data_IF_045582488870
#
_entry.id   IF_045582488870
#
_cell.length_a   1.000
_cell.length_b   1.000
_cell.length_c   1.000
_cell.angle_alpha   90.00
_cell.angle_beta   90.00
_cell.angle_gamma   90.00
#
_symmetry.space_group_name_H-M   'P 1'
#
loop_
_entity.id
_entity.type
_entity.pdbx_description
1 polymer ?
#
# COMPACT_ATOMS: atom_id res chain seq x y z
N UNK A 1 24.84 -25.68 44.86
CA UNK A 1 23.01 -25.92 44.51
C UNK A 1 23.28 -24.51 44.00
N UNK A 2 23.79 -24.12 42.66
CA UNK A 2 23.55 -23.19 41.49
C UNK A 2 22.85 -23.07 40.74
N UNK A 3 20.90 -22.76 40.81
CA UNK A 3 19.81 -22.83 40.30
C UNK A 3 20.26 -21.57 38.97
N UNK A 4 20.36 -22.50 37.61
CA UNK A 4 20.74 -21.84 36.44
C UNK A 4 19.30 -20.78 36.54
N UNK A 5 19.47 -19.93 36.48
CA UNK A 5 18.22 -19.34 35.47
C UNK A 5 18.25 -19.01 33.68
N UNK A 6 17.43 -19.74 33.12
CA UNK A 6 17.18 -19.84 31.76
C UNK A 6 16.67 -18.60 31.57
N UNK A 7 17.17 -17.64 31.53
CA UNK A 7 16.72 -16.11 30.70
C UNK A 7 16.12 -16.67 29.69
N UNK A 8 14.71 -17.16 29.28
CA UNK A 8 14.42 -17.38 27.88
C UNK A 8 14.31 -16.26 27.38
N UNK A 9 14.99 -15.95 26.26
CA UNK A 9 15.42 -14.39 25.33
C UNK A 9 13.49 -14.56 24.44
N UNK A 10 12.40 -14.09 24.80
CA UNK A 10 11.42 -13.69 23.92
C UNK A 10 12.20 -12.87 22.43
N UNK A 11 12.30 -13.45 21.13
CA UNK A 11 12.20 -13.22 19.87
C UNK A 11 11.38 -12.40 20.11
N UNK A 12 11.75 -10.84 19.84
CA UNK A 12 10.66 -9.98 19.64
C UNK A 12 9.90 -10.33 18.56
N UNK A 13 9.14 -10.36 18.02
CA UNK A 13 7.97 -10.71 17.14
C UNK A 13 8.23 -9.50 16.30
N UNK A 14 9.10 -9.53 15.36
CA UNK A 14 8.94 -8.01 14.27
C UNK A 14 7.91 -8.17 13.69
N UNK A 15 6.98 -7.45 14.23
CA UNK A 15 5.48 -7.65 13.42
C UNK A 15 5.38 -7.11 12.47
N UNK A 16 4.76 -7.95 10.96
CA UNK A 16 5.00 -7.37 9.49
C UNK A 16 4.19 -5.60 9.80
N UNK A 17 4.86 -5.34 9.02
CA UNK A 17 4.78 -3.58 8.81
C UNK A 17 3.29 -3.18 7.72
N UNK A 18 2.34 -2.24 8.10
CA UNK A 18 1.46 -1.87 7.02
C UNK A 18 1.98 -1.03 6.48
N UNK A 19 2.04 -0.70 5.35
CA UNK A 19 2.95 0.46 4.54
C UNK A 19 2.16 0.85 3.47
N UNK A 20 1.36 2.26 3.80
CA UNK A 20 0.51 3.14 3.14
C UNK A 20 1.38 3.46 1.67
N UNK A 21 1.52 2.96 0.87
CA UNK A 21 2.66 3.38 -0.45
C UNK A 21 1.38 4.05 -1.40
N UNK A 22 1.27 4.99 -1.43
CA UNK A 22 0.29 6.29 -2.39
C UNK A 22 1.36 7.69 -2.93
N UNK A 23 0.28 7.82 -3.97
CA UNK A 23 0.64 8.71 -4.63
C UNK A 23 -0.17 10.23 -4.24
N UNK A 24 0.20 10.82 -4.13
CA UNK A 24 -1.05 12.11 -3.75
C UNK A 24 -0.96 13.79 -4.21
N UNK A 25 -1.58 14.44 -4.82
CA UNK A 25 -0.95 15.78 -5.36
C UNK A 25 -0.20 16.95 -3.78
N UNK A 26 0.35 18.06 -4.51
CA UNK A 26 1.18 18.98 -3.01
C UNK A 26 0.09 19.05 -2.27
N UNK A 27 -1.39 19.14 -2.13
CA UNK A 27 -2.50 19.61 -1.33
C UNK A 27 -3.32 18.34 -0.83
N UNK A 28 -2.41 17.02 -0.79
CA UNK A 28 -2.90 15.92 -0.32
C UNK A 28 -3.97 15.09 -0.71
N UNK A 29 -4.47 15.49 -2.20
CA UNK A 29 -5.49 14.25 -2.63
C UNK A 29 -5.09 13.17 -3.78
N UNK A 30 -5.12 12.00 -3.50
CA UNK A 30 -4.87 11.04 -4.21
C UNK A 30 -5.60 10.88 -5.80
N UNK A 31 -6.71 11.46 -5.99
CA UNK A 31 -7.60 11.34 -7.40
C UNK A 31 -8.25 13.05 -7.30
N UNK A 32 -9.03 12.68 -8.16
CA UNK A 32 -10.10 13.89 -8.42
C UNK A 32 -11.49 13.12 -7.42
N UNK A 33 -12.43 14.08 -7.71
CA UNK A 33 -13.73 13.93 -6.73
C UNK A 33 -14.81 12.31 -7.03
N UNK A 34 -14.15 12.18 -8.33
CA UNK A 34 -14.94 10.49 -8.92
C UNK A 34 -13.74 9.55 -8.06
N UNK A 35 -12.54 10.10 -7.87
CA UNK A 35 -11.19 8.98 -7.29
C UNK A 35 -10.23 8.55 -8.35
N UNK A 36 -10.38 9.65 -9.65
CA UNK A 36 -9.46 9.07 -11.17
C UNK A 36 -8.37 9.54 -10.78
N UNK A 37 -7.33 9.03 -10.26
CA UNK A 37 -6.05 9.43 -10.16
C UNK A 37 -4.71 9.17 -11.53
N UNK A 38 -5.83 8.91 -13.24
CA UNK A 38 -4.87 8.51 -14.18
C UNK A 38 -4.04 9.63 -14.59
N UNK A 39 -4.20 11.35 -14.19
CA UNK A 39 -3.23 12.22 -14.44
C UNK A 39 -1.77 12.34 -13.14
N UNK A 40 -1.50 11.09 -12.89
CA UNK A 40 -0.27 11.01 -12.24
C UNK A 40 0.30 9.97 -12.91
N UNK A 41 -0.13 9.28 -13.72
CA UNK A 41 0.92 8.48 -15.11
C UNK A 41 1.25 9.31 -16.06
N UNK A 42 1.25 10.51 -16.23
CA UNK A 42 1.87 11.18 -17.31
C UNK A 42 3.31 12.03 -16.65
N UNK A 43 3.65 11.70 -15.32
CA UNK A 43 4.69 12.38 -14.51
C UNK A 43 5.63 11.15 -14.37
N UNK A 44 5.30 9.87 -14.89
CA UNK A 44 6.00 9.17 -14.78
C UNK A 44 7.27 8.80 -15.62
N UNK A 45 8.35 9.02 -15.02
CA UNK A 45 9.43 9.06 -16.37
C UNK A 45 10.60 8.05 -16.34
N UNK A 46 11.64 7.96 -17.24
CA UNK A 46 12.20 7.02 -16.81
C UNK A 46 12.97 6.54 -15.70
N UNK A 47 13.48 8.14 -15.65
CA UNK A 47 14.45 7.40 -13.70
C UNK A 47 13.46 7.33 -12.86
N UNK A 48 12.05 7.69 -12.75
CA UNK A 48 10.94 7.48 -11.86
C UNK A 48 10.90 6.27 -12.04
N UNK A 49 10.66 5.44 -12.99
CA UNK A 49 10.16 4.26 -13.30
C UNK A 49 11.51 2.91 -12.61
N UNK A 50 12.30 3.64 -13.01
CA UNK A 50 13.62 2.53 -12.63
C UNK A 50 13.51 2.78 -11.50
N UNK A 51 13.26 3.81 -10.38
CA UNK A 51 12.91 3.80 -8.95
C UNK A 51 11.76 2.31 -8.63
N UNK A 52 10.65 2.64 -9.59
CA UNK A 52 9.68 1.86 -8.82
C UNK A 52 10.03 0.21 -9.02
N UNK A 53 10.91 0.41 -10.41
CA UNK A 53 11.10 -1.17 -10.68
C UNK A 53 11.99 -1.65 -9.54
N UNK A 54 12.70 -0.89 -9.47
CA UNK A 54 14.49 -1.47 -8.63
C UNK A 54 13.93 -1.43 -7.13
N UNK A 55 12.86 -0.56 -6.65
CA UNK A 55 12.82 -0.81 -5.41
C UNK A 55 11.39 -0.98 -4.54
N UNK A 56 10.27 -1.23 -5.28
CA UNK A 56 9.24 -1.54 -5.19
C UNK A 56 8.09 -2.33 -6.37
N UNK A 57 9.18 -3.39 -7.04
CA UNK A 57 8.51 -4.13 -8.23
C UNK A 57 7.27 -4.72 -8.04
N UNK A 58 6.71 -5.24 -6.95
CA UNK A 58 5.53 -5.63 -6.87
C UNK A 58 4.38 -4.68 -6.66
N UNK A 59 4.91 -2.80 -6.09
CA UNK A 59 3.28 -2.32 -6.27
C UNK A 59 3.06 -2.50 -7.98
N UNK A 60 3.69 -2.79 -9.22
CA UNK A 60 3.48 -2.29 -10.45
C UNK A 60 2.40 -3.48 -10.58
N UNK A 61 1.04 -3.14 -10.95
CA UNK A 61 0.00 -4.20 -11.35
C UNK A 61 0.11 -5.28 -12.64
N UNK A 62 -0.31 -6.58 -11.93
CA UNK A 62 0.50 -7.38 -13.41
C UNK A 62 -0.52 -7.16 -14.58
N UNK A 63 -1.42 -6.28 -14.95
CA UNK A 63 -1.60 -5.79 -16.41
C UNK A 63 -0.33 -4.91 -17.24
N UNK A 64 0.51 -4.18 -16.34
CA UNK A 64 1.02 -3.42 -16.80
C UNK A 64 2.78 -4.33 -16.68
N UNK A 65 2.77 -5.02 -15.77
CA UNK A 65 4.04 -5.90 -15.78
C UNK A 65 4.15 -6.90 -17.24
N UNK A 66 4.33 -7.62 -17.46
CA UNK A 66 4.21 -8.34 -19.05
C UNK A 66 4.50 -7.43 -20.66
N UNK A 67 3.79 -6.22 -20.90
CA UNK A 67 4.41 -5.69 -21.33
C UNK A 67 5.88 -4.75 -20.71
N UNK A 68 6.04 -4.10 -20.26
CA UNK A 68 7.63 -3.88 -19.50
C UNK A 68 8.09 -4.40 -19.30
N UNK A 69 8.25 -6.49 -19.11
CA UNK A 69 9.38 -7.08 -19.49
C UNK A 69 9.79 -7.20 -17.90
N UNK A 70 8.62 -6.84 -16.82
CA UNK A 70 8.96 -7.08 -15.81
C UNK A 70 8.15 -7.83 -14.91
N UNK A 71 7.80 -9.38 -15.47
CA UNK A 71 7.01 -10.30 -14.67
C UNK A 71 7.82 -10.97 -13.72
N UNK A 72 9.22 -11.77 -14.15
CA UNK A 72 9.97 -12.46 -13.11
C UNK A 72 10.47 -11.68 -12.43
N UNK A 73 10.06 -10.65 -11.90
CA UNK A 73 10.67 -9.30 -11.20
C UNK A 73 10.58 -9.88 -9.76
N UNK A 74 11.20 -10.20 -8.38
CA UNK A 74 10.85 -10.78 -7.23
C UNK A 74 10.25 -9.09 -6.68
N UNK A 75 9.76 -10.24 -5.86
CA UNK A 75 8.82 -8.98 -4.31
C UNK A 75 10.31 -8.27 -3.64
N UNK A 76 10.24 -7.29 -3.09
CA UNK A 76 11.68 -6.78 -2.51
C UNK A 76 10.59 -6.39 -1.42
N UNK A 77 9.31 -5.63 -1.22
CA UNK A 77 9.04 -5.04 0.63
C UNK A 77 7.97 -5.82 0.64
N UNK A 78 7.24 -6.23 -0.01
CA UNK A 78 5.66 -7.01 0.17
C UNK A 78 5.46 -8.10 -0.57
N UNK A 79 4.73 -8.99 0.40
CA UNK A 79 4.14 -10.17 -0.67
C UNK A 79 2.79 -10.10 -0.16
N UNK A 80 2.01 -9.11 0.33
CA UNK A 80 0.69 -9.42 0.16
C UNK A 80 0.24 -7.53 0.31
N UNK A 81 -0.92 -7.90 -0.30
CA UNK A 81 -1.86 -6.26 -0.83
C UNK A 81 -2.92 -5.97 -0.17
N UNK A 82 -3.53 -5.17 0.13
CA UNK A 82 -4.99 -5.22 0.73
C UNK A 82 -5.48 -3.99 0.00
N UNK A 83 -6.71 -3.90 -0.50
CA UNK A 83 -7.30 -2.74 -1.91
C UNK A 83 -8.60 -2.17 -1.21
N UNK A 84 -9.35 -1.61 -1.08
CA UNK A 84 -10.78 -1.16 -0.85
C UNK A 84 -11.21 -1.71 -2.53
N UNK A 85 -12.82 -1.61 -2.04
CA UNK A 85 -13.06 -2.02 -3.58
C UNK A 85 -13.22 -1.08 -4.84
N UNK A 86 -13.35 0.34 -4.60
CA UNK A 86 -13.07 1.04 -5.64
C UNK A 86 -11.39 0.71 -6.14
N UNK A 87 -10.55 0.56 -5.94
CA UNK A 87 -9.37 0.15 -6.40
C UNK A 87 -9.79 -0.94 -7.43
N UNK A 88 -10.35 -1.88 -6.51
CA UNK A 88 -10.61 -3.09 -7.19
C UNK A 88 -11.28 -3.33 -9.02
N UNK A 89 -12.28 -2.55 -8.56
CA UNK A 89 -13.39 -2.42 -9.62
C UNK A 89 -12.68 -1.77 -10.74
N UNK A 90 -11.18 -0.59 -10.62
CA UNK A 90 -11.13 -0.27 -11.88
C UNK A 90 -9.79 -1.45 -12.58
N UNK A 91 -9.51 -2.26 -12.10
CA UNK A 91 -8.95 -3.63 -12.65
C UNK A 91 -9.56 -4.65 -12.82
N UNK A 92 -11.39 -4.27 -12.46
CA UNK A 92 -12.45 -5.46 -13.26
C UNK A 92 -12.56 -4.42 -14.08
N UNK A 93 -12.90 -3.07 -14.44
CA UNK A 93 -13.63 -2.66 -15.79
C UNK A 93 -12.70 -2.73 -16.85
N UNK A 94 -11.16 -3.05 -16.93
CA UNK A 94 -9.99 -3.58 -17.71
C UNK A 94 -10.36 -5.16 -17.97
N UNK A 95 -11.41 -5.97 -17.05
CA UNK A 95 -11.39 -7.26 -17.08
C UNK A 95 -9.94 -7.75 -16.35
N UNK A 96 -9.65 -7.16 -15.66
CA UNK A 96 -8.39 -7.90 -14.66
C UNK A 96 -8.71 -8.08 -13.33
N UNK A 97 -8.89 -9.51 -13.40
CA UNK A 97 -9.32 -9.92 -12.17
C UNK A 97 -8.59 -10.35 -10.80
N UNK A 98 -7.00 -9.98 -11.13
CA UNK A 98 -5.92 -10.61 -9.89
C UNK A 98 -5.25 -9.17 -10.58
N UNK A 99 -5.33 -8.41 -9.54
CA UNK A 99 -4.18 -6.79 -10.44
C UNK A 99 -2.84 -6.83 -10.22
N UNK A 100 -2.89 -8.05 -8.74
CA UNK A 100 -1.18 -8.19 -7.84
C UNK A 100 -1.06 -9.85 -8.32
N UNK A 101 -0.73 -10.68 -9.23
CA UNK A 101 -1.35 -11.84 -9.17
C UNK A 101 0.04 -12.51 -8.72
N UNK A 102 0.99 -11.76 -8.45
CA UNK A 102 2.48 -11.85 -7.79
C UNK A 102 2.33 -11.56 -6.18
N UNK A 103 1.03 -11.38 -5.80
CA UNK A 103 1.29 -11.07 -4.30
C UNK A 103 -0.39 -11.72 -3.93
N UNK A 104 -0.30 -11.76 -2.13
CA UNK A 104 -1.39 -12.57 -1.73
C UNK A 104 -2.44 -11.11 -1.49
N UNK A 105 -3.57 -11.54 -2.26
CA UNK A 105 -4.93 -9.99 -2.61
C UNK A 105 -5.68 -10.45 -1.67
N UNK A 106 -6.24 -9.37 -0.94
CA UNK A 106 -7.08 -8.97 -0.30
C UNK A 106 -8.12 -7.79 -0.50
N UNK A 107 -9.42 -7.96 -0.40
CA UNK A 107 -10.33 -6.78 -1.24
C UNK A 107 -11.31 -6.35 0.20
N UNK A 108 -11.04 -5.08 0.26
CA UNK A 108 -11.84 -4.84 1.51
C UNK A 108 -13.35 -4.32 1.15
N UNK A 109 -14.49 -4.78 1.16
CA UNK A 109 -15.47 -4.84 0.64
C UNK A 109 -16.90 -5.30 1.20
N UNK A 110 -17.98 -4.26 1.68
CA UNK A 110 -19.15 -5.14 2.04
C UNK A 110 -20.13 -5.57 1.05
N UNK A 111 -20.19 -5.17 0.26
CA UNK A 111 -20.89 -5.55 -1.06
C UNK A 111 -20.71 -5.99 -2.21
N UNK A 112 -19.23 -7.00 -2.21
CA UNK A 112 -18.82 -7.90 -3.45
C UNK A 112 -18.86 -9.04 -2.10
N UNK A 113 -19.21 -10.42 -2.14
CA UNK A 113 -19.70 -11.54 -1.51
C UNK A 113 -18.28 -12.53 -2.31
N UNK A 114 -18.14 -12.45 -3.48
CA UNK A 114 -16.98 -12.89 -3.60
C UNK A 114 -16.19 -12.57 -4.97
N UNK A 115 -14.75 -12.53 -4.93
CA UNK A 115 -13.98 -12.15 -6.22
C UNK A 115 -14.41 -13.16 -7.43
N UNK A 116 -14.64 -12.51 -8.90
CA UNK A 116 -14.29 -13.20 -9.54
C UNK A 116 -12.81 -14.26 -9.99
N UNK A 117 -12.12 -14.23 -8.99
CA UNK A 117 -10.78 -14.45 -8.91
C UNK A 117 -10.56 -15.17 -7.83
N UNK A 118 -10.29 -16.55 -7.44
CA UNK A 118 -10.00 -17.84 -6.80
C UNK A 118 -8.83 -16.75 -5.65
N UNK A 119 -7.63 -16.41 -6.07
CA UNK A 119 -6.71 -15.82 -5.15
C UNK A 119 -6.60 -14.50 -4.98
N UNK A 120 -8.16 -14.18 -4.97
CA UNK A 120 -8.40 -12.68 -4.00
C UNK A 120 -9.46 -13.27 -3.34
N UNK A 121 -9.00 -12.88 -2.14
CA UNK A 121 -10.17 -13.06 -1.18
C UNK A 121 -10.48 -11.65 -0.51
N UNK A 122 -11.97 -11.44 -0.41
CA UNK A 122 -12.61 -10.33 -0.02
C UNK A 122 -12.95 -10.26 1.86
N UNK A 123 -12.68 -9.45 2.13
CA UNK A 123 -12.54 -9.19 3.48
C UNK A 123 -14.17 -8.18 3.67
N UNK A 124 -15.09 -9.21 4.26
CA UNK A 124 -16.25 -8.42 4.17
C UNK A 124 -17.14 -7.33 5.51
N UNK A 125 -16.55 -7.87 6.51
CA UNK A 125 -16.42 -7.56 8.04
C UNK A 125 -14.94 -7.02 8.67
N UNK A 126 -14.65 -7.31 9.57
CA UNK A 126 -13.65 -7.04 10.58
C UNK A 126 -12.50 -6.62 9.55
N UNK A 127 -12.02 -5.71 8.82
CA UNK A 127 -10.69 -5.64 7.88
C UNK A 127 -9.49 -5.23 8.89
N UNK A 128 -9.74 -4.52 10.06
CA UNK A 128 -9.05 -3.96 11.45
C UNK A 128 -8.33 -5.39 11.77
N UNK A 129 -9.29 -6.51 12.41
CA UNK A 129 -8.86 -7.69 12.72
C UNK A 129 -7.83 -8.61 11.41
N UNK A 130 -8.34 -8.76 10.25
CA UNK A 130 -7.74 -9.23 9.51
C UNK A 130 -6.04 -8.50 9.04
N UNK A 131 -5.96 -7.06 9.05
CA UNK A 131 -4.44 -6.59 9.18
C UNK A 131 -3.91 -7.15 10.59
N UNK A 132 -4.40 -7.43 11.68
CA UNK A 132 -3.97 -7.52 12.91
C UNK A 132 -3.58 -9.24 12.64
N UNK A 133 -4.30 -9.97 11.93
CA UNK A 133 -4.01 -11.21 11.85
C UNK A 133 -2.58 -11.20 11.10
N UNK A 134 -2.80 -10.50 9.91
CA UNK A 134 -1.77 -10.77 8.52
C UNK A 134 -0.28 -10.35 9.54
N UNK A 135 -0.19 -9.30 10.51
CA UNK A 135 0.90 -8.34 11.36
C UNK A 135 1.71 -9.78 11.76
N UNK A 136 0.93 -10.79 12.23
CA UNK A 136 1.18 -11.56 13.46
C UNK A 136 1.79 -12.56 12.67
N UNK A 137 2.13 -12.88 11.15
CA UNK A 137 2.62 -13.87 10.69
C UNK A 137 3.99 -13.79 10.60
N UNK A 138 4.76 -14.98 10.29
CA UNK A 138 6.48 -15.00 10.16
C UNK A 138 6.72 -14.81 8.83
N UNK A 139 6.91 -13.30 8.28
CA UNK A 139 7.63 -12.93 7.38
C UNK A 139 8.47 -11.81 7.10
N UNK A 140 9.32 -12.02 6.05
CA UNK A 140 10.32 -10.88 6.35
C UNK A 140 9.84 -9.71 5.59
N UNK A 141 8.35 -9.44 4.75
CA UNK A 141 8.13 -8.71 3.99
C UNK A 141 6.85 -7.76 4.93
N UNK A 142 6.37 -6.79 4.19
CA UNK A 142 5.53 -6.45 4.68
C UNK A 142 4.18 -5.80 3.89
N UNK A 143 2.75 -5.28 4.08
CA UNK A 143 2.01 -5.61 3.85
C UNK A 143 1.84 -4.31 3.29
N UNK A 144 1.32 -4.12 1.66
CA UNK A 144 0.79 -3.22 1.44
C UNK A 144 -0.42 -2.43 1.42
N UNK A 145 -0.70 -1.44 1.73
CA UNK A 145 -2.24 -1.14 1.41
C UNK A 145 -2.04 0.50 0.17
N UNK A 146 -2.94 -0.34 -0.43
CA UNK A 146 -2.96 0.32 -1.76
C UNK A 146 -3.58 1.23 -1.67
N UNK A 147 -5.16 1.35 -1.48
CA UNK A 147 -5.36 2.71 -0.82
C UNK A 147 -7.20 2.25 -1.19
N UNK A 148 -8.66 2.67 -1.38
CA UNK A 148 -8.07 4.14 -1.46
C UNK A 148 -8.36 4.75 -0.54
N UNK A 149 -9.11 6.24 0.01
CA UNK A 149 -9.15 7.24 0.69
C UNK A 149 -9.93 6.27 2.22
N UNK A 150 -10.86 5.66 2.30
CA UNK A 150 -11.90 4.88 3.12
C UNK A 150 -11.95 4.22 4.06
N UNK A 151 -10.79 3.34 3.16
CA UNK A 151 -10.10 1.87 3.46
C UNK A 151 -8.48 2.35 4.47
N UNK A 152 -7.63 3.56 4.08
CA UNK A 152 -7.00 3.97 4.54
C UNK A 152 -7.30 4.63 5.55
N UNK A 153 -8.51 5.44 5.97
CA UNK A 153 -9.04 6.14 6.89
C UNK A 153 -9.82 4.94 8.71
N UNK A 154 -9.80 3.98 7.48
CA UNK A 154 -10.10 2.43 8.25
C UNK A 154 -9.29 1.80 8.94
N UNK A 155 -7.86 2.27 8.47
CA UNK A 155 -6.83 1.25 8.92
C UNK A 155 -6.02 2.53 9.54
N UNK A 156 -6.00 3.41 9.58
CA UNK A 156 -5.49 4.69 10.02
C UNK A 156 -4.22 4.08 11.62
N UNK A 157 -5.44 3.69 12.07
CA UNK A 157 -4.11 3.46 13.29
C UNK A 157 -3.55 1.92 13.27
N UNK A 158 -3.70 1.23 12.15
CA UNK A 158 -2.72 0.48 11.93
C UNK A 158 -1.69 0.38 11.12
N UNK A 159 -1.44 2.02 10.35
CA UNK A 159 -0.64 2.00 9.18
C UNK A 159 0.84 1.99 9.93
N UNK A 160 1.89 1.70 10.15
CA UNK A 160 3.22 2.00 10.17
C UNK A 160 3.98 2.54 9.72
N UNK A 161 4.06 2.23 8.45
CA UNK A 161 4.84 3.42 7.37
C UNK A 161 4.12 3.68 6.77
N UNK A 162 4.06 5.32 5.69
CA UNK A 162 3.76 5.81 4.67
C UNK A 162 4.66 6.01 4.28
N UNK A 163 4.99 5.45 3.02
CA UNK A 163 5.55 5.70 1.31
C UNK A 163 5.35 6.84 0.61
N UNK A 164 4.83 7.94 0.67
CA UNK A 164 4.00 9.18 -0.14
C UNK A 164 4.99 9.80 -0.89
N UNK A 165 4.45 9.54 -2.66
CA UNK A 165 4.98 9.90 -3.65
C UNK A 165 4.50 11.14 -4.17
N UNK A 166 4.24 12.73 -4.07
CA UNK A 166 4.09 13.49 -4.26
C UNK A 166 4.33 14.05 -5.28
N UNK A 167 3.08 14.34 -6.15
CA UNK A 167 3.82 14.70 -7.62
C UNK A 167 3.20 16.36 -7.28
N UNK A 168 4.13 16.73 -8.18
CA UNK A 168 4.04 18.69 -8.64
C UNK A 168 3.03 18.73 -9.02
N UNK A 169 1.57 18.15 -8.64
CA UNK A 169 0.07 18.76 -9.01
C UNK A 169 -0.65 19.23 -8.11
N UNK A 170 -1.45 20.13 -7.79
CA UNK A 170 -2.53 20.55 -6.86
C UNK A 170 -4.15 21.01 -7.67
N UNK A 171 -4.50 20.01 -6.49
CA UNK A 171 -6.19 19.53 -7.44
C UNK A 171 -7.48 20.73 -6.89
N UNK A 172 -7.11 21.60 -5.09
CA UNK A 172 -7.60 22.20 -4.49
C UNK A 172 -8.86 21.16 -4.14
N UNK A 173 -9.20 20.40 -4.92
CA UNK A 173 -10.11 19.78 -4.52
C UNK A 173 -10.23 17.90 -5.09
N UNK A 174 -10.68 16.92 -3.98
CA UNK A 174 -10.54 15.29 -4.59
C UNK A 174 -10.64 14.53 -3.43
N UNK A 175 -10.07 13.49 -4.00
CA UNK A 175 -10.38 12.35 -2.43
C UNK A 175 -8.90 12.65 -1.84
N UNK A 176 -9.45 12.86 -0.40
CA UNK A 176 -8.44 13.06 0.39
C UNK A 176 -7.37 11.75 0.42
N UNK A 177 -6.16 11.73 0.96
CA UNK A 177 -4.88 10.76 1.27
C UNK A 177 -6.30 9.94 2.46
N UNK A 178 -6.41 10.39 3.47
CA UNK A 178 -7.61 9.65 4.55
C UNK A 178 -9.02 9.84 4.31
N UNK A 179 -9.69 8.96 4.63
CA UNK A 179 -11.04 9.37 4.53
C UNK A 179 -11.76 9.22 5.88
N UNK A 180 -10.92 9.62 7.05
CA UNK A 180 -11.54 9.59 8.33
C UNK A 180 -11.46 10.88 8.83
N UNK A 181 -12.01 10.85 10.55
CA UNK A 181 -12.17 12.08 11.13
C UNK A 181 -10.79 12.54 11.26
N UNK A 182 -11.04 13.77 12.36
CA UNK A 182 -9.41 14.29 12.80
C UNK A 182 -8.74 13.48 13.72
N UNK A 183 -7.67 12.79 13.53
CA UNK A 183 -6.69 12.22 14.40
C UNK A 183 -5.71 12.81 14.44
N UNK A 184 -5.00 13.52 15.45
CA UNK A 184 -3.80 13.53 15.41
C UNK A 184 -2.34 12.20 15.85
N UNK A 185 -2.00 12.08 14.40
CA UNK A 185 -1.00 11.09 14.60
C UNK A 185 1.04 11.46 14.52
N UNK A 186 1.81 10.85 14.91
CA UNK A 186 3.23 11.58 14.39
C UNK A 186 3.67 10.50 13.67
N UNK A 187 4.37 11.14 12.92
CA UNK A 187 5.43 10.28 11.98
C UNK A 187 6.94 11.20 12.29
N UNK A 188 7.74 9.34 11.99
CA UNK A 188 9.51 10.65 12.03
C UNK A 188 9.74 10.13 10.19
N UNK A 189 10.19 11.41 9.73
CA UNK A 189 10.98 11.54 8.06
C UNK A 189 11.64 10.36 8.70
N UNK A 190 12.08 9.21 7.61
CA UNK A 190 13.09 8.43 7.54
C UNK A 190 14.04 8.65 5.99
N UNK A 191 13.26 8.70 5.05
CA UNK A 191 14.10 9.12 3.45
C UNK A 191 13.22 10.01 3.05
N UNK A 192 14.40 10.39 1.81
CA UNK A 192 13.59 11.61 0.97
C UNK A 192 14.17 11.15 -0.43
N UNK A 193 13.96 10.96 -1.00
CA UNK A 193 14.25 11.27 -2.76
C UNK A 193 13.39 12.25 -3.53
N UNK A 194 14.15 12.86 -4.55
CA UNK A 194 13.85 13.72 -5.16
C UNK A 194 13.85 13.62 -7.09
N UNK A 195 13.34 13.15 -7.92
CA UNK A 195 13.38 13.00 -9.04
C UNK A 195 13.52 14.33 -10.09
N UNK A 196 13.98 14.05 -11.38
CA UNK A 196 14.02 15.09 -12.67
C UNK A 196 12.70 15.56 -12.90
N UNK A 197 11.54 14.82 -12.46
CA UNK A 197 10.38 15.36 -12.77
C UNK A 197 9.45 15.84 -11.92
N UNK A 198 10.43 16.00 -10.85
CA UNK A 198 9.75 17.16 -9.13
C UNK A 198 9.19 15.82 -8.74
N UNK A 199 9.23 15.01 -8.90
CA UNK A 199 8.59 13.99 -8.09
C UNK A 199 9.40 13.64 -6.81
N UNK A 200 8.41 14.12 -5.28
CA UNK A 200 9.23 13.75 -4.09
C UNK A 200 8.68 11.77 -3.67
N UNK A 201 9.58 11.02 -3.21
CA UNK A 201 9.03 10.17 -2.37
C UNK A 201 9.71 10.08 -1.46
N UNK A 202 8.80 10.18 -0.06
CA UNK A 202 8.88 10.48 1.24
C UNK A 202 8.47 9.23 1.92
N UNK A 203 9.89 8.75 2.65
CA UNK A 203 9.27 7.45 3.54
C UNK A 203 9.11 8.11 5.38
N UNK A 204 8.12 7.70 5.99
CA UNK A 204 7.50 8.34 7.28
C UNK A 204 7.74 6.45 8.40
N UNK A 205 8.49 6.67 9.07
CA UNK A 205 7.78 5.34 10.37
C UNK A 205 6.97 6.22 11.94
N UNK A 206 5.66 5.47 11.93
CA UNK A 206 4.77 5.40 12.66
C UNK A 206 5.17 5.92 14.14
N UNK A 207 5.30 6.98 14.83
CA UNK A 207 5.90 7.08 16.46
C UNK A 207 4.68 6.29 17.08
N UNK A 208 5.30 5.48 18.09
CA UNK A 208 4.78 4.67 19.12
C UNK A 208 5.33 5.53 20.05
#
# INVERSE_FOLDING_TARGET
MVQSLAVTLRKETNLRKLTYFIACSIDGFIGDPSGDGEFFTRLVDEEYFEFLKTEYPETLPTPGRQPLGIDDLENKKFDTIIQGRSSYDLALAIGCTSPYAHMRQYVASRTLEKSPDPNVEIVSDDVVGKIRELKQEDSEFGIYLCGGSKLAGELFDEVDELVIKTYPLVLGSGMPMFGSGFALTEFTLDTVRTFKNDVLVRTYQRKR
#
